data_IF_673626326734
#
_entry.id   IF_673626326734
#
_cell.length_a   1.000
_cell.length_b   1.000
_cell.length_c   1.000
_cell.angle_alpha   90.00
_cell.angle_beta   90.00
_cell.angle_gamma   90.00
#
_symmetry.space_group_name_H-M   'P 1'
#
loop_
_entity.id
_entity.type
_entity.pdbx_description
1 polymer ?
#
# COMPACT_ATOMS: atom_id res chain seq x y z
N UNK A 1 -14.09 -21.77 -17.34
CA UNK A 1 -12.73 -21.62 -17.74
C UNK A 1 -11.91 -21.02 -16.37
N UNK A 2 -11.10 -21.57 -15.50
CA UNK A 2 -10.38 -20.89 -14.42
C UNK A 2 -9.14 -20.42 -15.56
N UNK A 3 -8.94 -19.16 -15.31
CA UNK A 3 -7.74 -18.39 -15.50
C UNK A 3 -5.91 -18.63 -15.46
N UNK A 4 -5.49 -19.11 -15.97
CA UNK A 4 -4.30 -19.55 -15.54
C UNK A 4 -2.91 -18.36 -15.70
N UNK A 5 -2.37 -17.73 -14.44
CA UNK A 5 -1.62 -16.91 -14.35
C UNK A 5 -0.42 -17.21 -13.93
N UNK A 6 0.64 -16.86 -13.79
CA UNK A 6 2.05 -17.12 -13.95
C UNK A 6 2.69 -15.97 -14.20
N UNK A 7 3.13 -15.60 -12.88
CA UNK A 7 3.66 -14.16 -12.58
C UNK A 7 5.38 -15.07 -11.86
N UNK A 8 6.43 -13.96 -11.69
CA UNK A 8 7.43 -14.33 -10.72
C UNK A 8 7.76 -13.16 -10.42
N UNK A 9 8.85 -13.15 -9.04
CA UNK A 9 9.46 -11.70 -8.44
C UNK A 9 8.11 -11.33 -7.67
N UNK A 10 8.36 -9.73 -7.51
CA UNK A 10 6.94 -8.89 -6.83
C UNK A 10 5.76 -9.17 -6.97
N UNK A 11 5.53 -9.58 -8.70
CA UNK A 11 4.10 -8.98 -9.09
C UNK A 11 3.41 -10.50 -7.85
N UNK A 12 4.11 -11.72 -8.42
CA UNK A 12 3.50 -12.78 -7.89
C UNK A 12 3.24 -12.74 -6.29
N UNK A 13 3.63 -12.27 -5.66
CA UNK A 13 3.30 -11.99 -4.08
C UNK A 13 1.80 -11.31 -4.06
N UNK A 14 1.50 -10.41 -5.30
CA UNK A 14 0.09 -10.17 -5.24
C UNK A 14 -1.04 -11.18 -5.01
N UNK A 15 -0.46 -12.42 -5.74
CA UNK A 15 -1.52 -13.73 -5.62
C UNK A 15 -1.94 -13.86 -3.98
N UNK A 16 -0.42 -13.97 -3.20
CA UNK A 16 -0.73 -14.49 -1.96
C UNK A 16 -1.35 -13.97 -1.46
N UNK A 17 -1.04 -12.12 -1.05
CA UNK A 17 -2.04 -11.21 -1.04
C UNK A 17 -3.52 -11.59 -1.20
N UNK A 18 -3.89 -11.29 -2.30
CA UNK A 18 -5.26 -11.63 -2.31
C UNK A 18 -6.16 -12.74 -1.91
N UNK A 19 -5.01 -13.93 -1.90
CA UNK A 19 -5.76 -15.34 -1.61
C UNK A 19 -5.86 -14.91 0.04
N UNK A 20 -4.95 -14.50 0.70
CA UNK A 20 -5.00 -14.51 2.42
C UNK A 20 -6.50 -13.63 2.76
N UNK A 21 -6.63 -12.26 1.61
CA UNK A 21 -7.90 -11.83 1.68
C UNK A 21 -9.15 -12.10 1.83
N UNK A 22 -9.03 -13.49 0.56
CA UNK A 22 -10.27 -14.17 0.31
C UNK A 22 -10.41 -15.49 1.42
N UNK A 23 -9.63 -15.70 2.05
CA UNK A 23 -9.14 -16.74 3.11
C UNK A 23 -10.32 -16.77 4.15
N UNK A 24 -9.60 -15.56 4.67
CA UNK A 24 -9.94 -14.74 5.94
C UNK A 24 -11.76 -14.76 5.74
N UNK A 25 -12.10 -13.63 4.57
CA UNK A 25 -13.56 -13.25 3.87
C UNK A 25 -14.36 -14.09 3.80
N UNK A 26 -14.30 -15.47 3.40
CA UNK A 26 -14.77 -16.76 4.08
C UNK A 26 -14.85 -17.68 4.90
N UNK A 27 -13.81 -17.29 5.68
CA UNK A 27 -13.12 -17.87 7.43
C UNK A 27 -13.87 -17.40 8.43
N UNK A 28 -12.72 -16.54 9.25
CA UNK A 28 -13.10 -16.27 10.06
C UNK A 28 -13.76 -15.00 10.51
N UNK A 29 -13.28 -14.39 9.00
CA UNK A 29 -14.10 -12.82 8.80
C UNK A 29 -14.08 -11.69 9.17
N UNK A 30 -13.00 -11.36 10.18
CA UNK A 30 -12.02 -10.05 9.96
C UNK A 30 -12.40 -9.16 9.74
N UNK A 31 -12.12 -9.53 8.03
CA UNK A 31 -12.27 -8.61 6.96
C UNK A 31 -13.70 -9.30 6.03
N UNK A 32 -14.18 -8.25 4.86
CA UNK A 32 -15.20 -8.70 4.02
C UNK A 32 -14.43 -8.58 2.83
N UNK A 33 -14.08 -8.92 1.75
CA UNK A 33 -13.20 -8.65 0.39
C UNK A 33 -13.93 -10.09 -0.90
N UNK A 34 -15.18 -9.53 -0.58
CA UNK A 34 -16.28 -10.33 -2.04
C UNK A 34 -15.53 -10.50 -3.20
N UNK A 35 -14.59 -9.52 -3.73
CA UNK A 35 -14.15 -9.49 -4.86
C UNK A 35 -12.74 -10.10 -4.98
N UNK A 36 -11.95 -10.00 -3.73
CA UNK A 36 -10.82 -11.04 -3.56
C UNK A 36 -11.86 -12.56 -3.78
N UNK A 37 -12.72 -12.71 -3.12
CA UNK A 37 -13.21 -14.20 -3.30
C UNK A 37 -13.61 -14.49 -4.41
N UNK A 38 -13.88 -13.83 -5.67
CA UNK A 38 -14.29 -13.96 -6.66
C UNK A 38 -13.11 -14.27 -7.57
N UNK A 39 -11.73 -13.12 -7.36
CA UNK A 39 -10.90 -13.52 -7.53
C UNK A 39 -10.23 -14.82 -7.73
N UNK A 40 -10.28 -15.31 -6.48
CA UNK A 40 -9.83 -16.82 -6.00
C UNK A 40 -10.11 -17.85 -6.59
N UNK A 41 -11.95 -17.78 -6.92
CA UNK A 41 -12.37 -19.16 -7.65
C UNK A 41 -12.35 -18.59 -9.35
N UNK A 42 -11.85 -17.58 -9.73
CA UNK A 42 -11.48 -17.57 -11.53
C UNK A 42 -10.01 -18.38 -11.60
N UNK A 43 -9.15 -18.14 -10.19
CA UNK A 43 -7.59 -18.59 -11.22
C UNK A 43 -7.48 -19.81 -10.22
N UNK A 44 -6.48 -19.95 -11.65
CA UNK A 44 -6.03 -22.12 -11.38
C UNK A 44 -4.66 -21.73 -11.09
N UNK A 45 -4.40 -21.41 -9.65
CA UNK A 45 -2.76 -20.96 -9.16
C UNK A 45 -2.77 -22.39 -7.96
N UNK A 46 -1.61 -22.60 -7.48
CA UNK A 46 -1.02 -23.60 -6.32
C UNK A 46 -1.04 -22.56 -4.90
N UNK A 47 -1.83 -22.49 -4.51
CA UNK A 47 -1.45 -21.21 -3.01
C UNK A 47 -1.27 -22.42 -1.54
N UNK A 48 -0.78 -23.34 -1.93
CA UNK A 48 0.04 -24.00 -0.72
C UNK A 48 1.35 -23.70 -0.38
N UNK A 49 1.65 -22.91 -0.81
CA UNK A 49 2.94 -21.82 0.12
C UNK A 49 2.10 -20.86 1.16
N UNK A 50 0.95 -20.16 0.46
CA UNK A 50 0.48 -19.17 1.62
C UNK A 50 -0.35 -19.78 2.02
N UNK A 51 -0.88 -21.28 2.16
CA UNK A 51 -2.05 -21.69 3.25
C UNK A 51 -1.02 -22.16 4.14
N UNK A 52 0.24 -22.20 4.02
CA UNK A 52 1.48 -22.83 5.25
C UNK A 52 1.86 -21.42 6.03
N UNK A 53 1.90 -20.34 5.22
CA UNK A 53 2.38 -19.22 5.87
C UNK A 53 1.31 -18.49 6.75
N UNK A 54 1.21 -18.64 7.63
CA UNK A 54 0.61 -18.19 9.17
C UNK A 54 0.54 -16.45 9.00
N UNK A 55 1.84 -16.32 9.49
CA UNK A 55 2.77 -14.86 9.57
C UNK A 55 1.91 -14.23 8.61
N UNK A 56 2.50 -14.37 7.31
CA UNK A 56 2.24 -13.81 5.94
C UNK A 56 0.64 -13.20 6.38
N UNK A 57 -0.38 -14.11 6.45
CA UNK A 57 -1.51 -14.11 6.22
C UNK A 57 -2.04 -13.03 7.46
N UNK A 58 -1.77 -13.28 8.54
CA UNK A 58 -2.08 -12.18 9.81
C UNK A 58 -1.77 -10.89 9.67
N UNK A 59 -0.14 -11.13 9.25
CA UNK A 59 0.28 -9.72 8.34
C UNK A 59 -0.50 -8.94 7.49
N UNK A 60 -1.16 -9.44 6.64
CA UNK A 60 -1.51 -9.45 5.39
C UNK A 60 -3.39 -8.78 5.95
N UNK A 61 -4.04 -9.31 7.05
CA UNK A 61 -5.26 -9.18 7.34
C UNK A 61 -5.31 -7.83 8.37
N UNK A 62 -4.25 -7.85 9.12
CA UNK A 62 -4.09 -6.83 10.37
C UNK A 62 -3.53 -5.57 9.06
N UNK A 63 -2.80 -5.42 8.20
CA UNK A 63 -2.88 -4.39 7.48
C UNK A 63 -4.15 -4.15 6.44
N UNK A 64 -4.97 -5.07 5.91
CA UNK A 64 -6.05 -4.45 5.58
C UNK A 64 -6.94 -3.89 6.53
N UNK A 65 -7.25 -4.26 8.07
CA UNK A 65 -7.86 -3.72 8.94
C UNK A 65 -7.35 -2.36 8.99
N UNK A 66 -6.12 -2.10 9.29
CA UNK A 66 -5.76 -0.92 9.31
C UNK A 66 -6.22 -0.12 8.21
N UNK A 67 -5.85 -0.09 7.20
CA UNK A 67 -5.83 0.40 5.90
C UNK A 67 -7.01 0.99 5.41
N UNK A 68 -8.07 -0.27 5.59
CA UNK A 68 -9.42 0.32 5.27
C UNK A 68 -10.31 0.97 6.04
N UNK A 69 -9.65 0.99 7.65
CA UNK A 69 -10.19 2.17 8.30
C UNK A 69 -9.93 2.97 7.97
N UNK A 70 -8.22 3.69 7.95
CA UNK A 70 -8.11 4.89 7.76
C UNK A 70 -8.63 5.44 5.65
N UNK A 71 -8.30 4.42 5.16
CA UNK A 71 -9.13 4.96 3.91
C UNK A 71 -10.70 5.14 3.93
N UNK A 72 -11.26 4.49 4.50
CA UNK A 72 -12.51 5.42 5.05
C UNK A 72 -12.75 6.59 5.56
N UNK A 73 -12.31 6.37 6.78
CA UNK A 73 -12.09 7.59 7.58
C UNK A 73 -11.39 9.21 6.62
N UNK A 74 -10.76 8.66 5.97
CA UNK A 74 -10.03 9.88 5.03
C UNK A 74 -11.43 10.35 3.69
N UNK A 75 -11.87 9.54 3.36
CA UNK A 75 -12.54 9.59 2.45
C UNK A 75 -13.71 10.30 2.60
N UNK A 76 -14.62 9.73 4.51
CA UNK A 76 -15.63 10.31 4.65
C UNK A 76 -15.48 12.17 5.21
N UNK A 77 -14.14 12.11 5.46
CA UNK A 77 -13.55 13.69 5.82
C UNK A 77 -13.33 13.99 4.38
N UNK A 78 -13.13 13.81 3.60
CA UNK A 78 -12.78 14.66 1.98
C UNK A 78 -13.84 13.71 0.88
N UNK A 79 -15.20 13.70 0.92
CA UNK A 79 -15.88 13.61 -0.03
C UNK A 79 -15.60 14.39 -1.83
N UNK A 80 -15.12 12.84 -2.38
CA UNK A 80 -14.83 13.18 -3.86
C UNK A 80 -13.32 13.41 -4.29
N UNK A 81 -12.80 13.08 -3.24
CA UNK A 81 -11.29 12.75 -3.28
C UNK A 81 -10.98 11.77 -4.21
N UNK A 82 -9.80 12.31 -5.11
CA UNK A 82 -8.68 11.57 -6.00
C UNK A 82 -8.09 10.56 -5.40
N UNK A 83 -8.10 9.38 -5.57
CA UNK A 83 -7.52 8.45 -4.77
C UNK A 83 -6.11 7.63 -5.71
N UNK A 84 -4.80 7.53 -5.54
CA UNK A 84 -3.89 7.08 -6.85
C UNK A 84 -3.53 5.55 -4.88
N UNK A 85 -3.44 4.53 -6.04
CA UNK A 85 -2.57 3.45 -5.49
C UNK A 85 -1.85 3.29 -6.53
N UNK A 86 -0.77 3.13 -5.84
CA UNK A 86 1.20 2.95 -6.32
C UNK A 86 1.41 1.62 -5.86
N UNK A 87 1.45 0.89 -6.87
CA UNK A 87 2.08 -0.77 -6.99
C UNK A 87 0.95 -1.41 -6.60
N UNK A 88 -0.48 -1.35 -7.27
CA UNK A 88 -2.06 -1.96 -6.50
C UNK A 88 -2.08 -3.04 -6.48
N UNK A 89 -1.09 -4.15 -7.14
CA UNK A 89 -1.22 -5.06 -7.10
C UNK A 89 -2.91 -5.78 -7.65
N UNK A 90 -3.46 -6.67 -6.59
CA UNK A 90 -4.35 -7.02 -6.69
C UNK A 90 -5.51 -6.90 -5.40
N UNK A 91 -5.13 -5.59 -5.20
CA UNK A 91 -5.96 -4.58 -4.29
C UNK A 91 -7.44 -4.43 -4.76
N UNK A 92 -8.47 -4.63 -3.97
CA UNK A 92 -9.77 -4.63 -4.28
C UNK A 92 -10.69 -3.05 -3.89
N UNK A 93 -9.79 -2.00 -3.02
CA UNK A 93 -10.34 -1.33 -2.19
C UNK A 93 -10.98 -0.12 -3.00
N UNK A 94 -10.52 -0.13 -4.37
CA UNK A 94 -11.62 0.66 -5.08
C UNK A 94 -13.34 0.01 -5.13
N UNK A 95 -13.22 -0.90 -5.12
CA UNK A 95 -14.82 -2.03 -5.05
C UNK A 95 -15.32 -1.76 -4.08
N UNK A 96 -14.71 -1.68 -2.63
CA UNK A 96 -15.76 -1.83 -1.64
C UNK A 96 -15.56 -0.25 -0.87
N UNK A 97 -14.76 1.08 -0.92
CA UNK A 97 -14.52 2.25 -0.70
C UNK A 97 -15.80 3.05 -1.50
N UNK A 98 -16.03 3.88 -0.64
CA UNK A 98 -17.30 5.09 -1.14
C UNK A 98 -16.79 6.49 -0.72
N UNK A 99 -17.17 7.23 -1.94
CA UNK A 99 -16.76 9.05 -1.52
C UNK A 99 -15.49 9.18 -2.01
N UNK A 100 -14.91 8.83 -2.93
CA UNK A 100 -13.49 9.21 -3.93
C UNK A 100 -14.52 9.70 -5.56
N UNK A 101 -14.07 10.69 -6.06
CA UNK A 101 -14.39 11.28 -7.25
C UNK A 101 -13.49 10.16 -8.35
N UNK A 102 -12.70 9.77 -8.06
CA UNK A 102 -12.09 9.15 -9.03
C UNK A 102 -10.60 8.23 -8.55
N UNK A 103 -10.95 7.00 -8.72
CA UNK A 103 -9.80 5.95 -8.22
C UNK A 103 -8.87 5.34 -9.17
N UNK A 104 -7.10 5.78 -9.33
CA UNK A 104 -6.27 5.38 -10.49
C UNK A 104 -5.75 4.19 -9.20
N UNK A 105 -5.40 2.73 -10.04
CA UNK A 105 -4.70 2.12 -9.96
C UNK A 105 -3.48 1.70 -10.77
N UNK A 106 -2.45 1.94 -10.36
CA UNK A 106 -0.83 2.03 -11.09
C UNK A 106 -0.16 0.48 -10.41
N UNK A 107 0.46 -0.12 -11.65
CA UNK A 107 1.14 -1.00 -11.49
C UNK A 107 1.99 -1.31 -12.89
N UNK A 108 3.06 -2.31 -12.64
CA UNK A 108 3.68 -2.98 -13.85
C UNK A 108 2.73 -3.03 -14.50
N UNK A 109 3.09 -3.13 -15.99
CA UNK A 109 2.26 -3.37 -17.31
C UNK A 109 1.96 -5.10 -16.92
N UNK A 110 2.81 -6.12 -16.83
CA UNK A 110 2.37 -7.35 -16.16
C UNK A 110 1.32 -7.36 -15.29
N UNK A 111 1.07 -6.67 -14.02
CA UNK A 111 0.10 -6.67 -13.15
C UNK A 111 -1.03 -5.64 -13.66
N UNK A 112 -0.71 -4.89 -14.31
CA UNK A 112 -2.40 -4.16 -14.68
C UNK A 112 -2.69 -5.18 -15.98
N UNK A 113 -1.77 -6.15 -16.70
CA UNK A 113 -2.45 -7.00 -17.54
C UNK A 113 -3.44 -8.37 -16.92
N UNK A 114 -2.92 -8.55 -15.85
CA UNK A 114 -3.55 -9.38 -14.92
C UNK A 114 -4.92 -9.28 -13.99
N UNK A 115 -4.81 -7.80 -13.72
CA UNK A 115 -5.70 -6.90 -12.67
C UNK A 115 -6.98 -6.63 -14.08
N UNK A 116 -6.88 -6.22 -15.01
CA UNK A 116 -7.85 -6.22 -16.04
C UNK A 116 -8.58 -7.05 -16.48
N UNK A 117 -7.73 -8.42 -16.55
CA UNK A 117 -8.49 -9.63 -16.88
C UNK A 117 -9.36 -10.11 -15.19
N UNK A 118 -9.02 -9.55 -14.74
CA UNK A 118 -9.70 -9.72 -13.31
C UNK A 118 -10.78 -8.96 -12.36
N UNK A 119 -9.68 -7.52 -12.94
CA UNK A 119 -10.67 -6.63 -11.87
C UNK A 119 -10.96 -5.44 -13.07
N UNK A 120 -12.15 -5.30 -13.59
CA UNK A 120 -12.51 -4.44 -14.80
C UNK A 120 -12.65 -3.00 -14.60
N UNK A 121 -11.96 -1.86 -15.45
CA UNK A 121 -12.44 -0.51 -15.46
C UNK A 121 -13.58 0.08 -14.90
N UNK A 122 -13.56 0.82 -14.41
CA UNK A 122 -15.47 1.62 -14.20
C UNK A 122 -15.21 3.22 -14.67
N UNK A 123 -16.34 3.85 -14.89
CA UNK A 123 -16.27 5.36 -15.08
C UNK A 123 -15.35 6.10 -13.84
N UNK A 124 -15.60 5.47 -12.67
CA UNK A 124 -14.65 6.06 -11.78
C UNK A 124 -13.23 5.57 -11.29
N UNK A 125 -12.85 4.51 -11.87
CA UNK A 125 -11.76 3.33 -11.95
C UNK A 125 -10.86 3.32 -12.63
N UNK A 126 -9.60 4.02 -12.75
CA UNK A 126 -8.78 3.56 -13.97
C UNK A 126 -7.32 2.87 -13.32
N UNK A 127 -6.94 1.83 -14.29
CA UNK A 127 -5.82 0.69 -14.43
C UNK A 127 -4.59 1.82 -15.11
N UNK A 128 -3.34 2.29 -14.56
CA UNK A 128 -2.05 2.85 -14.97
C UNK A 128 -1.05 1.81 -15.16
N UNK A 129 -0.71 1.39 -16.05
CA UNK A 129 0.34 -0.06 -16.59
C UNK A 129 1.72 1.68 -16.79
N UNK A 130 2.16 1.52 -15.62
CA UNK A 130 3.22 2.38 -15.07
C UNK A 130 4.10 1.95 -14.00
N UNK A 131 5.59 2.27 -13.71
CA UNK A 131 6.20 2.23 -12.60
C UNK A 131 6.25 3.65 -11.71
N UNK A 132 5.58 2.88 -10.17
CA UNK A 132 5.55 3.87 -9.46
C UNK A 132 6.45 4.94 -9.40
N UNK A 133 7.95 4.56 -9.85
CA UNK A 133 9.11 5.69 -10.05
C UNK A 133 8.69 6.66 -11.62
N UNK A 134 8.29 6.11 -12.46
CA UNK A 134 7.96 6.87 -13.48
C UNK A 134 7.48 8.17 -13.06
N UNK A 135 7.35 9.04 -14.15
CA UNK A 135 6.42 10.60 -14.04
C UNK A 135 4.84 9.96 -14.44
N UNK A 136 4.39 9.46 -13.68
CA UNK A 136 2.75 9.17 -13.68
C UNK A 136 1.69 10.51 -14.18
N UNK A 137 2.44 11.58 -13.27
CA UNK A 137 1.68 12.83 -12.92
C UNK A 137 1.27 13.36 -14.34
N UNK A 138 1.53 13.06 -15.49
CA UNK A 138 1.04 13.53 -16.60
C UNK A 138 0.05 12.24 -16.97
N UNK A 139 -0.72 11.53 -16.60
CA UNK A 139 -1.63 10.31 -17.02
C UNK A 139 -2.94 10.36 -16.09
N UNK A 140 -2.97 11.39 -14.99
CA UNK A 140 -4.27 11.69 -14.30
C UNK A 140 -4.53 12.88 -14.53
N UNK A 141 -5.65 12.92 -14.18
CA UNK A 141 -6.32 14.61 -14.25
C UNK A 141 -5.59 15.17 -13.24
N UNK A 142 -5.97 16.41 -13.28
CA UNK A 142 -5.25 16.82 -11.79
C UNK A 142 -6.39 16.88 -10.92
N UNK A 143 -5.83 17.16 -9.83
CA UNK A 143 -6.97 16.76 -8.94
C UNK A 143 -7.90 18.03 -8.72
N UNK A 144 -8.83 18.28 -8.51
CA UNK A 144 -10.33 19.17 -8.46
C UNK A 144 -10.56 19.36 -7.14
N UNK A 145 -9.92 18.54 -6.18
CA UNK A 145 -9.73 18.72 -4.97
C UNK A 145 -8.77 17.79 -4.18
N UNK A 146 -9.00 17.05 -2.65
CA UNK A 146 -8.10 16.54 -1.99
C UNK A 146 -7.74 15.27 -2.48
N UNK A 147 -6.60 15.03 -2.43
CA UNK A 147 -6.22 13.53 -2.86
C UNK A 147 -5.44 12.83 -2.03
N UNK A 148 -5.92 11.68 -2.11
CA UNK A 148 -5.14 10.37 -1.10
C UNK A 148 -3.65 9.29 -2.02
N UNK A 149 -2.50 9.28 -1.69
CA UNK A 149 -1.87 8.44 -2.25
C UNK A 149 -2.19 6.96 -1.39
N UNK A 150 -1.70 5.73 -1.77
CA UNK A 150 -1.75 4.38 -1.02
C UNK A 150 -0.20 4.13 -1.43
N UNK A 151 0.30 3.77 -1.04
CA UNK A 151 1.73 3.03 -0.44
C UNK A 151 1.66 1.70 -0.23
N UNK A 152 1.15 0.62 -0.71
CA UNK A 152 1.40 -0.83 0.85
C UNK A 152 1.99 -1.89 -0.03
N UNK A 153 2.40 -2.51 0.63
CA UNK A 153 3.43 -3.60 0.39
C UNK A 153 4.99 -3.29 -0.68
N UNK A 154 5.30 -2.06 -0.79
CA UNK A 154 6.39 -1.26 -2.11
C UNK A 154 7.52 -1.18 -0.98
N UNK A 155 7.44 -0.60 -0.37
CA UNK A 155 8.82 0.25 0.05
C UNK A 155 9.90 -0.73 0.31
N UNK A 156 9.18 -1.84 1.08
CA UNK A 156 10.88 -2.28 1.47
C UNK A 156 11.11 -3.55 0.42
N UNK A 157 10.88 -3.31 -0.47
CA UNK A 157 11.42 -3.78 -1.73
C UNK A 157 12.38 -2.70 -2.96
N UNK A 158 12.37 -1.61 -2.33
CA UNK A 158 13.18 -0.44 -2.97
C UNK A 158 14.21 0.01 -2.24
N UNK A 159 14.99 0.89 -2.86
CA UNK A 159 16.18 1.75 -2.39
C UNK A 159 15.69 2.85 -1.73
N UNK A 160 16.15 3.81 -0.80
CA UNK A 160 16.19 4.74 -0.52
C UNK A 160 15.82 5.95 -0.93
N UNK A 161 16.48 5.98 -2.42
CA UNK A 161 16.34 7.09 -3.77
C UNK A 161 15.11 6.88 -4.60
N UNK A 162 14.73 5.39 -4.86
CA UNK A 162 13.86 5.23 -5.13
C UNK A 162 12.26 5.79 -4.44
N UNK A 163 12.28 5.52 -2.76
CA UNK A 163 11.43 6.15 -2.35
C UNK A 163 11.36 8.01 -2.09
N UNK A 164 12.61 8.37 -2.22
CA UNK A 164 12.67 9.24 -2.59
C UNK A 164 11.90 10.10 -3.67
N UNK A 165 12.03 9.17 -5.02
CA UNK A 165 11.78 9.48 -6.54
C UNK A 165 10.40 9.32 -6.34
N UNK A 166 9.23 8.42 -6.05
CA UNK A 166 8.16 8.21 -5.80
C UNK A 166 7.43 9.81 -5.00
N UNK A 167 8.07 9.99 -4.00
CA UNK A 167 7.41 10.96 -3.51
C UNK A 167 7.47 12.21 -3.88
N UNK A 168 9.00 12.32 -4.44
CA UNK A 168 8.87 13.47 -5.85
C UNK A 168 8.08 13.85 -6.98
N UNK A 169 7.84 12.54 -7.57
CA UNK A 169 6.66 12.61 -8.18
C UNK A 169 5.48 13.00 -7.59
N UNK A 170 4.95 12.16 -6.30
CA UNK A 170 3.59 12.73 -5.37
C UNK A 170 3.52 13.96 -5.37
N UNK A 171 4.66 14.78 -4.33
CA UNK A 171 4.44 16.33 -4.40
C UNK A 171 4.75 17.29 -5.73
N UNK A 172 5.37 16.54 -7.22
CA UNK A 172 5.26 17.58 -8.51
C UNK A 172 3.11 17.47 -8.62
N UNK A 173 2.62 16.64 -8.30
CA UNK A 173 0.98 16.31 -8.69
C UNK A 173 0.19 16.46 -7.96
N UNK A 174 0.48 16.37 -6.48
CA UNK A 174 0.01 16.33 -5.42
C UNK A 174 0.22 17.08 -4.24
N UNK A 175 0.69 18.68 -4.70
CA UNK A 175 1.51 19.03 -3.52
C UNK A 175 1.08 19.14 -1.98
N UNK A 176 -0.28 18.92 -1.99
CA UNK A 176 -1.20 18.88 -0.69
C UNK A 176 -1.77 17.51 -0.19
N UNK A 177 -1.02 16.64 -1.02
CA UNK A 177 -1.55 15.00 -0.46
C UNK A 177 -1.24 14.74 0.51
N UNK A 178 -2.73 13.75 1.23
CA UNK A 178 -2.16 12.68 2.06
C UNK A 178 -1.62 11.30 1.59
N UNK A 179 -0.58 11.10 2.00
CA UNK A 179 -0.19 9.30 1.91
C UNK A 179 0.12 8.48 2.69
N UNK A 180 -0.33 7.58 2.67
CA UNK A 180 -0.82 6.26 3.26
C UNK A 180 0.32 5.48 3.05
N UNK A 181 1.57 5.37 3.70
CA UNK A 181 2.32 4.31 3.12
C UNK A 181 2.67 3.44 3.98
N UNK A 182 2.71 2.12 3.79
CA UNK A 182 3.81 0.73 4.62
C UNK A 182 5.05 0.85 4.51
N UNK A 183 5.54 1.02 6.23
CA UNK A 183 7.05 0.96 6.41
C UNK A 183 7.55 -0.41 7.26
N UNK A 184 8.78 -0.83 7.10
CA UNK A 184 9.01 -2.12 7.85
C UNK A 184 10.32 -1.80 8.54
N UNK A 185 10.24 -1.54 9.39
CA UNK A 185 11.44 -1.78 10.48
C UNK A 185 12.82 -2.52 9.98
N UNK A 186 14.02 -1.60 10.03
CA UNK A 186 15.47 -2.26 9.71
C UNK A 186 15.84 -3.88 10.16
N UNK A 187 15.61 -3.37 11.16
CA UNK A 187 15.71 -4.84 11.82
C UNK A 187 15.18 -6.01 11.51
N UNK A 188 13.35 -5.85 11.19
CA UNK A 188 12.81 -6.96 10.57
C UNK A 188 13.50 -7.06 8.81
N UNK A 189 13.89 -6.07 8.44
CA UNK A 189 14.45 -6.23 6.57
C UNK A 189 15.69 -7.03 7.11
N UNK A 190 16.22 -7.17 8.08
CA UNK A 190 17.75 -7.84 8.19
C UNK A 190 17.11 -9.22 8.60
N UNK A 191 16.08 -9.58 9.32
CA UNK A 191 16.15 -11.05 10.19
C UNK A 191 15.12 -11.72 9.83
N UNK A 192 14.09 -10.98 9.19
CA UNK A 192 12.88 -11.96 8.99
C UNK A 192 12.76 -12.16 7.54
N UNK A 193 12.62 -13.46 6.75
CA UNK A 193 12.49 -13.93 5.25
C UNK A 193 10.96 -14.17 5.63
N UNK A 194 9.57 -14.19 5.03
CA UNK A 194 8.77 -14.23 4.19
C UNK A 194 8.65 -15.54 3.89
N UNK A 195 8.49 -16.75 4.19
CA UNK A 195 8.59 -18.04 3.23
C UNK A 195 7.75 -17.99 1.75
N UNK A 196 7.08 -17.14 2.07
CA UNK A 196 6.18 -17.06 0.91
C UNK A 196 6.94 -16.45 -0.43
N UNK A 197 7.64 -15.38 -0.33
CA UNK A 197 8.80 -14.55 -0.67
C UNK A 197 9.84 -15.42 -1.02
N UNK A 198 10.46 -16.19 -0.12
CA UNK A 198 11.42 -17.02 -1.17
C UNK A 198 11.26 -17.63 -2.39
N UNK A 199 10.35 -17.87 -2.72
CA UNK A 199 9.39 -18.76 -3.88
C UNK A 199 9.38 -17.48 -5.27
N UNK A 200 9.24 -16.10 -4.86
CA UNK A 200 8.97 -15.71 -5.54
C UNK A 200 10.37 -14.71 -6.18
N UNK A 201 11.46 -15.10 -5.28
CA UNK A 201 12.23 -14.34 -5.31
C UNK A 201 12.82 -13.03 -4.91
N UNK A 202 11.49 -12.44 -4.29
CA UNK A 202 11.59 -11.45 -4.14
C UNK A 202 12.29 -11.35 -2.40
N UNK A 203 13.23 -9.83 -2.30
CA UNK A 203 14.30 -9.98 -0.81
C UNK A 203 13.37 -8.08 -0.72
N UNK A 204 13.63 -8.23 1.17
CA UNK A 204 13.44 -6.95 1.40
C UNK A 204 14.81 -6.23 1.53
N UNK A 205 15.13 -5.05 0.74
CA UNK A 205 16.38 -4.24 0.58
C UNK A 205 16.69 -2.66 1.82
N UNK A 206 14.97 -2.49 1.89
CA UNK A 206 14.94 -1.06 2.51
C UNK A 206 13.72 -1.25 3.83
N UNK A 207 14.25 -0.48 5.04
CA UNK A 207 13.46 -0.39 6.01
C UNK A 207 14.00 0.91 6.64
N UNK A 208 12.71 1.29 7.20
CA UNK A 208 12.90 3.10 7.95
C UNK A 208 12.03 2.87 10.02
N UNK A 209 13.33 3.25 10.55
CA UNK A 209 13.03 3.17 11.97
C UNK A 209 11.19 3.64 12.30
N UNK A 210 10.78 4.50 11.96
CA UNK A 210 9.40 4.98 11.87
C UNK A 210 8.96 6.04 11.27
N UNK A 211 7.69 6.87 11.57
CA UNK A 211 7.42 7.93 10.20
C UNK A 211 8.05 8.82 10.63
N UNK A 212 8.67 9.70 11.28
CA UNK A 212 9.41 10.77 11.83
C UNK A 212 10.37 10.27 11.02
N UNK A 213 11.49 9.66 10.86
CA UNK A 213 12.46 9.29 10.35
C UNK A 213 12.08 8.88 8.90
N UNK A 214 11.08 8.42 8.45
CA UNK A 214 10.37 8.40 6.83
C UNK A 214 10.25 10.19 6.73
N UNK A 215 9.46 10.62 6.77
CA UNK A 215 9.67 11.99 6.79
C UNK A 215 10.52 13.39 7.07
N UNK A 216 11.70 13.05 8.03
CA UNK A 216 13.12 13.36 7.62
C UNK A 216 13.98 13.28 6.41
N UNK A 217 13.38 11.92 5.62
CA UNK A 217 13.80 11.80 4.37
C UNK A 217 12.95 12.20 3.14
N UNK A 218 12.13 13.37 3.55
CA UNK A 218 11.05 13.57 2.49
C UNK A 218 10.93 15.04 2.39
N UNK A 219 11.51 15.56 1.45
CA UNK A 219 10.93 17.15 1.25
C UNK A 219 9.95 17.53 0.96
N UNK A 220 8.98 18.25 1.32
CA UNK A 220 7.95 18.59 0.82
C UNK A 220 6.88 17.97 1.90
N UNK A 221 7.03 17.28 2.49
CA UNK A 221 6.17 16.33 3.48
C UNK A 221 6.51 15.76 4.85
N UNK A 222 5.01 15.93 5.81
CA UNK A 222 5.58 16.32 7.56
C UNK A 222 4.65 14.38 7.78
N UNK A 223 5.13 14.28 8.92
CA UNK A 223 4.36 13.26 9.29
C UNK A 223 3.17 13.49 10.46
N UNK A 224 2.13 13.57 9.73
CA UNK A 224 0.62 13.57 10.23
C UNK A 224 0.26 12.52 11.38
N UNK A 225 0.31 11.19 10.72
CA UNK A 225 0.18 9.65 11.94
C UNK A 225 0.91 9.18 11.57
N UNK A 226 0.82 7.96 12.42
CA UNK A 226 1.62 6.47 12.49
C UNK A 226 0.43 5.36 13.12
N UNK A 227 0.38 4.28 12.49
CA UNK A 227 -0.82 3.33 12.75
C UNK A 227 0.25 2.12 12.75
N UNK A 228 0.34 1.18 14.03
CA UNK A 228 0.95 0.03 13.72
C UNK A 228 0.23 -0.99 13.40
N UNK A 229 0.97 -2.16 12.33
CA UNK A 229 -0.22 -3.31 12.09
C UNK A 229 -0.24 -4.13 13.22
N UNK A 230 0.33 -3.68 14.57
CA UNK A 230 -0.58 -4.59 15.93
C UNK A 230 -1.77 -3.95 16.27
N UNK A 231 -2.55 -3.32 15.89
CA UNK A 231 -3.66 -2.80 16.14
C UNK A 231 -4.72 -3.81 15.27
N UNK A 232 -4.24 -3.73 13.61
CA UNK A 232 -4.85 -4.21 13.01
C UNK A 232 -5.09 -6.10 13.48
N UNK A 233 -4.35 -6.74 13.97
CA UNK A 233 -3.68 -8.08 14.77
C UNK A 233 -4.91 -7.79 16.03
N UNK A 234 -4.71 -6.94 16.91
CA UNK A 234 -5.79 -6.61 17.89
C UNK A 234 -7.14 -7.18 17.48
N UNK A 235 -7.77 -6.85 16.85
CA UNK A 235 -8.75 -7.14 16.28
C UNK A 235 -9.69 -8.69 15.88
N UNK A 236 -8.74 -9.21 15.70
CA UNK A 236 -8.39 -10.62 15.45
C UNK A 236 -8.07 -11.59 15.69
N UNK A 237 -7.10 -11.41 16.93
CA UNK A 237 -6.10 -11.84 17.72
C UNK A 237 -5.89 -11.82 19.23
N UNK A 238 -6.67 -11.72 20.30
CA UNK A 238 -7.14 -11.19 21.22
C UNK A 238 -5.93 -10.94 22.09
N UNK A 239 -4.85 -11.70 22.28
CA UNK A 239 -3.27 -11.30 22.95
C UNK A 239 -3.11 -10.55 22.80
N UNK A 240 -2.87 -9.59 21.77
CA UNK A 240 -2.50 -8.52 20.66
C UNK A 240 -3.40 -6.91 21.17
N UNK A 241 -4.38 -7.42 21.44
CA UNK A 241 -4.96 -6.36 22.79
C UNK A 241 -3.66 -5.62 23.98
N UNK A 242 -2.93 -6.62 23.82
CA UNK A 242 -2.24 -6.06 25.37
C UNK A 242 -0.63 -6.15 24.87
N UNK A 243 -0.39 -6.95 23.92
CA UNK A 243 0.86 -7.08 23.06
C UNK A 243 1.31 -5.33 22.39
N UNK A 244 0.15 -4.88 21.52
CA UNK A 244 0.23 -3.81 20.99
C UNK A 244 0.39 -2.69 22.04
N UNK A 245 0.21 -2.48 23.34
CA UNK A 245 0.40 -1.52 24.38
C UNK A 245 2.06 -2.06 24.92
N UNK A 246 2.96 -3.04 24.15
CA UNK A 246 4.27 -2.79 24.38
C UNK A 246 5.34 -2.60 23.67
N UNK A 247 6.22 -1.55 23.79
CA UNK A 247 7.26 -0.90 22.38
C UNK A 247 7.62 -1.73 22.23
N UNK A 248 8.34 -2.89 22.48
CA UNK A 248 9.37 -3.74 21.72
C UNK A 248 8.45 -4.57 20.59
N UNK A 249 7.08 -4.58 20.51
CA UNK A 249 6.35 -5.62 19.96
C UNK A 249 5.91 -4.68 18.95
N UNK A 250 5.53 -3.21 18.96
CA UNK A 250 5.10 -2.19 18.39
C UNK A 250 6.85 -1.69 17.07
N UNK A 251 7.85 -1.81 17.74
CA UNK A 251 9.17 -1.24 17.42
C UNK A 251 9.13 -2.47 16.05
N UNK A 252 9.33 -3.84 16.24
CA UNK A 252 9.13 -4.81 15.45
C UNK A 252 7.97 -5.18 14.28
N UNK A 253 7.08 -4.57 14.52
CA UNK A 253 5.61 -4.56 13.57
C UNK A 253 6.28 -3.60 12.12
N UNK A 254 5.41 -3.96 10.85
CA UNK A 254 5.40 -2.76 10.18
C UNK A 254 4.01 -1.70 10.48
N UNK A 255 4.38 -0.69 9.73
CA UNK A 255 3.44 0.52 10.46
C UNK A 255 2.64 1.26 8.89
N UNK A 256 1.90 1.87 9.24
CA UNK A 256 1.27 2.91 8.19
C UNK A 256 1.75 4.27 8.98
N UNK A 257 2.73 4.92 8.30
CA UNK A 257 2.80 6.09 8.02
C UNK A 257 1.98 6.67 7.64
N UNK A 258 1.40 8.54 8.04
CA UNK A 258 0.38 9.36 7.26
C UNK A 258 1.35 10.57 7.05
N UNK A 259 1.77 10.68 5.90
CA UNK A 259 2.42 11.75 5.70
C UNK A 259 1.73 12.66 5.12
N UNK A 260 1.48 14.08 5.34
CA UNK A 260 1.22 15.18 4.32
C UNK A 260 1.88 16.06 3.81
N UNK A 261 1.46 16.30 2.71
CA UNK A 261 2.55 17.48 1.84
C UNK A 261 2.38 18.78 2.34
N UNK A 262 3.19 19.36 2.33
CA UNK A 262 3.37 20.81 2.72
C UNK A 262 2.39 21.85 1.72
N UNK A 263 2.41 21.50 0.76
CA UNK A 263 1.98 22.51 -0.39
C UNK A 263 2.36 23.35 -0.76
N UNK A 264 3.80 23.88 -0.60
CA UNK A 264 4.78 24.72 -0.36
C UNK A 264 5.73 24.30 -1.80
N UNK A 265 5.76 24.97 -2.85
CA UNK A 265 7.32 24.92 -3.44
C UNK A 265 8.15 25.60 -2.68
N UNK A 266 9.38 24.56 -2.06
CA UNK A 266 10.97 25.35 -1.82
C UNK A 266 11.20 26.02 -2.71
N UNK A 267 10.65 27.29 -2.96
CA UNK A 267 11.22 28.62 -3.92
C UNK A 267 12.67 28.49 -2.89
N UNK A 268 14.14 28.22 -3.58
CA UNK A 268 15.61 28.40 -2.94
C UNK A 268 15.47 29.98 -2.85
N UNK A 269 15.25 30.44 -1.63
CA UNK A 269 15.68 32.04 -1.34
C UNK A 269 16.92 31.94 -2.34
N UNK A 270 16.65 32.96 -3.51
CA UNK A 270 17.61 33.62 -3.53
C UNK A 270 18.31 34.14 -2.68
N UNK A 271 19.34 34.34 -2.09
CA UNK A 271 19.98 34.85 -1.50
C UNK A 271 20.50 37.15 -2.23
N UNK A 272 19.65 37.24 -1.96
CA UNK A 272 19.78 38.68 -2.36
C UNK A 272 21.38 39.03 -1.84
N UNK A 273 22.57 39.42 -2.71
CA UNK A 273 23.73 40.12 -2.66
C UNK A 273 23.35 41.61 -2.28
N UNK A 274 23.74 42.16 -1.48
CA UNK A 274 23.46 43.71 -0.97
C UNK A 274 24.96 43.76 -1.48
N UNK A 275 25.03 44.96 -2.26
CA UNK A 275 25.81 45.51 -2.77
C UNK A 275 26.12 46.37 -1.65
#
# INVERSE_FOLDING_TARGET
MKEKIRLSGVPETMLQTVYARAKESRGRGAIRDLKAEEIIGRLDYDFSLADKDAAMHSGVIARTIVLDRLVGEYLAAHPGATVMNLACGLDTRCYRMQGYAHWYNLDLPETIAVREALLPESRSISQLAMSAMDDWGAAVEGPSGPALVIIEGLTMYLTQADVQRIFAVIAGRFPAATVFTETMNPMVVKRFKEKSIEGSKAKFTWGVKDGRALAALLPGFRLAGEHCLTEGMAAFVPVYRLLDKLPLIRNISNRIAILQGTGEEEQPECGGAKA
#
